data_IF_996283673817
#
_entry.id   IF_996283673817
#
_cell.length_a   1.000
_cell.length_b   1.000
_cell.length_c   1.000
_cell.angle_alpha   90.00
_cell.angle_beta   90.00
_cell.angle_gamma   90.00
#
_symmetry.space_group_name_H-M   'P 1'
#
loop_
_entity.id
_entity.type
_entity.pdbx_description
1 polymer ?
#
# COMPACT_ATOMS: atom_id res chain seq x y z
N UNK A 1 8.80 -12.68 5.68
CA UNK A 1 7.89 -11.90 5.74
C UNK A 1 7.90 -10.79 5.56
N UNK A 2 6.96 -10.02 5.05
CA UNK A 2 7.20 -8.61 5.06
C UNK A 2 6.07 -7.75 5.41
N UNK A 3 5.90 -6.44 5.93
CA UNK A 3 5.14 -5.80 6.20
C UNK A 3 5.07 -4.62 5.28
N UNK A 4 4.11 -4.50 4.40
CA UNK A 4 3.41 -3.56 3.57
C UNK A 4 2.33 -2.73 3.94
N UNK A 5 1.42 -2.15 3.26
CA UNK A 5 0.49 -1.32 3.80
C UNK A 5 0.92 -0.16 4.46
N UNK A 6 -0.14 0.29 5.11
CA UNK A 6 -0.09 1.90 6.10
C UNK A 6 1.31 1.87 6.93
N UNK A 7 1.53 0.94 7.36
CA UNK A 7 2.62 0.82 8.17
C UNK A 7 4.61 1.15 7.65
N UNK A 8 3.90 0.23 6.31
CA UNK A 8 5.55 0.44 5.48
C UNK A 8 5.31 1.94 4.81
N UNK A 9 4.74 2.28 4.61
CA UNK A 9 4.27 4.16 4.32
C UNK A 9 4.85 5.23 5.45
N UNK A 10 4.32 4.82 6.67
CA UNK A 10 4.94 5.53 8.07
C UNK A 10 6.14 5.43 8.23
N UNK A 11 6.76 4.07 7.75
CA UNK A 11 8.14 3.74 7.75
C UNK A 11 9.04 5.04 6.57
N UNK A 12 8.82 5.18 5.53
CA UNK A 12 9.43 6.16 4.90
C UNK A 12 8.99 7.68 4.65
N UNK A 13 7.31 8.22 5.16
CA UNK A 13 7.24 9.18 5.22
C UNK A 13 5.95 9.18 6.53
N UNK A 14 6.11 9.28 7.78
CA UNK A 14 5.02 9.40 9.06
C UNK A 14 4.51 10.96 9.15
N UNK A 15 3.60 10.34 8.03
CA UNK A 15 2.21 11.57 7.78
C UNK A 15 0.65 11.28 8.35
N UNK A 16 0.13 9.88 8.20
CA UNK A 16 -0.54 9.53 8.65
C UNK A 16 -0.20 8.06 9.36
N UNK A 17 -1.14 7.77 10.34
CA UNK A 17 -0.04 6.26 11.68
C UNK A 17 -1.66 5.03 10.61
N UNK A 18 -1.05 3.97 11.02
CA UNK A 18 -2.26 3.33 10.61
C UNK A 18 -2.32 1.96 11.69
N UNK A 19 -3.73 2.05 11.99
CA UNK A 19 -4.23 0.63 12.88
C UNK A 19 -3.90 -0.89 12.36
N UNK A 20 -4.24 -0.68 10.81
CA UNK A 20 -4.39 -2.28 10.43
C UNK A 20 -2.67 -2.57 9.86
N UNK A 21 -2.22 -4.13 10.21
CA UNK A 21 -0.90 -4.63 10.25
C UNK A 21 -1.08 -5.35 9.21
N UNK A 22 -0.49 -5.09 7.97
CA UNK A 22 -0.49 -5.74 6.67
C UNK A 22 0.91 -6.71 6.37
N UNK A 23 0.60 -7.88 6.77
CA UNK A 23 1.60 -9.03 6.68
C UNK A 23 1.67 -9.93 5.63
N UNK A 24 2.61 -9.66 4.69
CA UNK A 24 2.87 -10.63 3.38
C UNK A 24 4.04 -12.04 4.33
N UNK A 25 3.21 -12.83 3.91
CA UNK A 25 4.10 -14.39 4.65
C UNK A 25 3.67 -15.88 3.53
N UNK A 26 4.70 -16.78 4.28
CA UNK A 26 4.50 -18.16 3.82
C UNK A 26 3.15 -18.72 4.37
N UNK A 27 2.68 -19.35 3.72
CA UNK A 27 1.38 -20.33 4.31
C UNK A 27 1.54 -21.17 5.61
N UNK A 28 2.86 -21.06 6.00
CA UNK A 28 3.08 -22.36 6.91
C UNK A 28 3.31 -21.58 8.00
N UNK A 29 3.92 -19.88 7.57
CA UNK A 29 4.04 -19.12 8.86
C UNK A 29 3.67 -17.76 8.98
N UNK A 30 1.88 -18.12 8.26
CA UNK A 30 0.74 -17.50 8.34
C UNK A 30 -0.01 -18.22 9.59
N UNK A 31 0.10 -19.90 9.34
CA UNK A 31 -0.57 -20.79 10.26
C UNK A 31 0.08 -20.56 11.44
N UNK A 32 0.88 -20.70 11.46
CA UNK A 32 1.78 -20.88 13.17
C UNK A 32 2.00 -19.44 13.52
N UNK A 33 2.20 -18.49 12.98
CA UNK A 33 2.30 -17.20 13.48
C UNK A 33 0.50 -16.58 13.95
N UNK A 34 -0.21 -17.02 13.01
CA UNK A 34 -1.74 -17.15 13.61
C UNK A 34 -2.26 -17.67 15.00
N UNK A 35 -1.75 -19.08 14.79
CA UNK A 35 -2.17 -19.72 16.12
C UNK A 35 -1.15 -18.79 17.58
N UNK A 36 0.40 -18.95 17.02
CA UNK A 36 0.88 -18.18 18.50
C UNK A 36 -0.03 -16.91 18.99
N UNK A 37 -0.26 -15.69 18.05
CA UNK A 37 -1.17 -14.83 18.56
C UNK A 37 -2.01 -14.89 19.04
N UNK A 38 -2.92 -16.30 18.84
CA UNK A 38 -4.38 -16.22 19.60
C UNK A 38 -3.95 -17.09 21.07
N UNK A 39 -3.19 -18.32 20.30
CA UNK A 39 -3.10 -18.98 21.92
C UNK A 39 -1.99 -17.82 23.17
N UNK A 40 -1.26 -17.35 22.95
CA UNK A 40 -0.19 -16.52 23.39
C UNK A 40 -0.55 -15.34 23.59
N UNK A 41 -0.85 -14.35 22.90
CA UNK A 41 -1.12 -13.03 22.56
C UNK A 41 -2.39 -12.26 22.80
N UNK A 42 -3.03 -13.16 23.31
CA UNK A 42 -4.62 -12.71 23.22
C UNK A 42 -5.68 -12.09 22.50
N UNK A 43 -5.03 -12.76 20.97
CA UNK A 43 -5.99 -12.30 20.13
C UNK A 43 -6.73 -13.02 19.28
N UNK A 44 -8.18 -12.52 18.41
CA UNK A 44 -8.74 -13.23 18.48
C UNK A 44 -9.35 -13.38 16.78
N UNK A 45 -9.86 -14.48 16.03
CA UNK A 45 -9.69 -14.93 14.63
C UNK A 45 -11.66 -13.86 14.23
N UNK A 46 -11.31 -12.97 13.13
CA UNK A 46 -12.55 -12.50 12.28
C UNK A 46 -12.55 -13.01 10.90
N UNK A 47 -13.56 -12.86 10.91
CA UNK A 47 -14.26 -13.27 9.21
C UNK A 47 -15.42 -11.99 9.17
N UNK A 48 -15.06 -11.08 8.27
CA UNK A 48 -15.97 -9.87 7.96
C UNK A 48 -15.70 -9.71 6.29
N UNK A 49 -17.38 -10.07 5.85
CA UNK A 49 -17.68 -10.21 4.13
C UNK A 49 -16.43 -11.14 3.68
N UNK A 50 -16.21 -12.11 4.16
CA UNK A 50 -14.52 -13.38 3.24
C UNK A 50 -13.50 -12.94 4.28
N UNK A 51 -13.22 -11.79 4.07
CA UNK A 51 -11.86 -11.40 4.81
C UNK A 51 -11.92 -12.01 6.06
N UNK A 52 -10.63 -12.46 6.16
CA UNK A 52 -10.14 -12.93 7.38
C UNK A 52 -8.72 -12.32 8.12
N UNK A 53 -9.23 -12.13 9.45
CA UNK A 53 -8.11 -11.22 10.05
C UNK A 53 -7.98 -11.37 11.54
N UNK A 54 -6.71 -11.38 12.31
CA UNK A 54 -6.81 -11.14 13.62
C UNK A 54 -6.94 -9.66 14.32
N UNK A 55 -7.85 -9.85 15.28
CA UNK A 55 -8.00 -8.28 16.01
C UNK A 55 -7.36 -8.43 17.58
N UNK A 56 -7.07 -7.51 17.92
CA UNK A 56 -6.75 -8.00 19.70
C UNK A 56 -6.97 -6.32 19.91
N UNK A 57 -8.23 -5.93 21.16
CA UNK A 57 -8.27 -4.51 21.84
C UNK A 57 -6.85 -4.84 22.61
N UNK A 58 -6.72 -3.22 23.07
CA UNK A 58 -5.51 -3.06 23.94
C UNK A 58 -6.28 -1.35 24.65
N UNK A 59 -5.72 -0.86 25.67
CA UNK A 59 -6.17 0.28 26.41
C UNK A 59 -5.24 1.40 25.47
N UNK A 60 -5.15 1.34 24.24
CA UNK A 60 -4.25 2.49 23.82
C UNK A 60 -5.58 1.94 21.93
N UNK A 61 -6.56 1.19 21.93
CA UNK A 61 -7.14 0.96 21.01
C UNK A 61 -6.96 -0.48 20.33
N UNK A 62 -7.59 -0.52 19.41
CA UNK A 62 -7.78 -1.96 18.44
C UNK A 62 -6.58 -2.05 17.68
N UNK A 63 -6.09 -3.39 17.03
CA UNK A 63 -4.78 -3.55 16.60
C UNK A 63 -5.35 -5.00 15.64
N UNK A 64 -5.39 -4.36 14.47
CA UNK A 64 -5.78 -5.81 13.39
C UNK A 64 -4.19 -6.03 12.62
N UNK A 65 -4.56 -7.11 12.45
CA UNK A 65 -3.22 -7.50 11.61
C UNK A 65 -3.83 -8.49 10.26
N UNK A 66 -4.10 -8.38 9.26
CA UNK A 66 -3.89 -8.71 7.74
C UNK A 66 -3.10 -9.54 7.36
N UNK A 67 -3.29 -10.52 7.03
CA UNK A 67 -2.23 -11.98 6.33
C UNK A 67 -2.53 -12.13 5.29
N UNK A 68 -1.82 -11.44 4.41
CA UNK A 68 -2.09 -12.33 2.57
C UNK A 68 -0.73 -13.04 2.67
N UNK A 69 -0.91 -14.28 1.97
CA UNK A 69 0.12 -14.99 1.18
C UNK A 69 1.14 -14.67 0.18
N UNK A 70 2.17 -14.89 -0.19
CA UNK A 70 2.58 -14.57 -1.56
C UNK A 70 2.34 -15.47 -3.06
N UNK A 71 1.83 -16.80 -2.51
CA UNK A 71 0.84 -17.19 -3.15
C UNK A 71 -0.95 -16.76 -3.51
N UNK A 72 -1.27 -15.89 -2.97
CA UNK A 72 -2.66 -15.24 -3.39
C UNK A 72 -2.53 -14.14 -4.03
N UNK A 73 -3.79 -14.73 -5.31
CA UNK A 73 -4.00 -14.15 -6.71
C UNK A 73 -4.00 -12.51 -6.22
N UNK A 74 -3.54 -11.56 -6.89
CA UNK A 74 -3.75 -10.32 -6.09
C UNK A 74 -3.84 -9.52 -8.05
N UNK A 75 -4.56 -9.38 -8.26
CA UNK A 75 -5.76 -9.40 -9.66
C UNK A 75 -6.04 -7.49 -9.46
N UNK A 76 -5.64 -6.96 -10.76
CA UNK A 76 -6.18 -5.87 -10.65
C UNK A 76 -7.81 -5.81 -11.42
N UNK A 77 -8.64 -5.39 -10.09
CA UNK A 77 -10.35 -5.69 -10.20
C UNK A 77 -10.73 -5.26 -12.15
N UNK A 78 -11.21 -6.35 -12.66
CA UNK A 78 -11.51 -6.57 -13.73
C UNK A 78 -10.79 -6.55 -14.85
N UNK A 79 -9.59 -7.01 -14.81
CA UNK A 79 -8.41 -6.59 -15.89
C UNK A 79 -7.82 -8.14 -16.18
N UNK A 80 -8.38 -8.69 -15.73
CA UNK A 80 -7.32 -10.45 -15.13
C UNK A 80 -6.01 -10.06 -15.41
N UNK A 81 -5.36 -8.76 -14.96
CA UNK A 81 -4.06 -8.97 -14.95
C UNK A 81 -3.50 -8.97 -13.62
N UNK A 82 -2.38 -9.83 -13.41
CA UNK A 82 -1.95 -9.97 -11.91
C UNK A 82 -0.97 -9.29 -11.58
N UNK A 83 -1.00 -8.45 -10.06
CA UNK A 83 0.64 -7.96 -9.73
C UNK A 83 1.86 -9.05 -8.94
N UNK A 84 0.53 -9.58 -7.86
CA UNK A 84 1.30 -10.97 -7.01
C UNK A 84 2.08 -10.24 -6.36
N UNK A 85 2.24 -11.02 -4.90
CA UNK A 85 3.60 -10.74 -4.21
C UNK A 85 5.00 -11.15 -3.87
N UNK A 86 5.35 -11.98 -5.24
CA UNK A 86 6.61 -12.83 -5.28
C UNK A 86 7.36 -11.63 -5.59
N UNK A 87 7.14 -10.67 -6.16
CA UNK A 87 8.38 -9.40 -5.84
C UNK A 87 9.21 -8.83 -4.80
N UNK A 88 8.57 -9.89 -3.48
CA UNK A 88 8.94 -9.74 -2.22
C UNK A 88 10.35 -10.67 -1.72
N UNK A 89 10.28 -11.19 -2.62
CA UNK A 89 10.86 -12.90 -2.70
C UNK A 89 12.38 -12.27 -2.91
N UNK A 90 12.10 -11.07 -4.03
CA UNK A 90 13.39 -10.58 -4.58
C UNK A 90 14.16 -9.78 -3.75
N UNK A 91 15.28 -9.69 -3.29
CA UNK A 91 16.62 -9.26 -2.24
C UNK A 91 16.71 -7.65 -2.21
N UNK A 92 16.29 -7.64 -3.47
CA UNK A 92 16.69 -6.01 -4.11
C UNK A 92 15.20 -5.33 -4.04
N UNK A 93 13.90 -5.76 -3.81
CA UNK A 93 12.98 -5.27 -3.47
C UNK A 93 12.22 -5.00 -2.18
N UNK A 94 12.82 -5.06 -1.07
CA UNK A 94 12.78 -5.19 0.00
C UNK A 94 14.27 -4.47 0.67
N UNK A 95 13.60 -3.98 2.03
CA UNK A 95 14.69 -3.30 2.92
C UNK A 95 14.62 -3.09 4.11
N UNK A 96 14.99 -3.56 5.07
CA UNK A 96 15.26 -3.22 6.48
C UNK A 96 14.90 -2.24 7.22
N UNK A 97 14.09 -2.10 7.76
CA UNK A 97 13.54 -1.01 8.77
C UNK A 97 13.38 -1.22 10.53
N UNK A 98 13.43 0.10 10.95
CA UNK A 98 13.39 -0.34 12.59
C UNK A 98 12.02 0.57 12.70
N UNK A 99 11.37 -0.48 13.42
CA UNK A 99 10.13 0.00 14.23
C UNK A 99 10.03 -0.56 15.96
N UNK A 100 10.29 0.86 16.95
CA UNK A 100 11.29 0.23 18.34
C UNK A 100 12.63 -0.04 18.08
N UNK A 101 12.20 -1.40 18.78
CA UNK A 101 13.59 -2.47 19.22
C UNK A 101 13.65 -3.22 17.99
N UNK A 102 12.62 -3.43 17.26
CA UNK A 102 12.33 -4.61 16.00
C UNK A 102 12.67 -4.09 14.81
N UNK A 103 13.58 -5.20 13.95
CA UNK A 103 13.41 -4.69 12.54
C UNK A 103 12.52 -5.42 11.89
N UNK A 104 12.09 -5.01 10.81
CA UNK A 104 10.91 -5.44 9.83
C UNK A 104 11.20 -5.40 8.35
N UNK A 105 10.89 -6.42 7.61
CA UNK A 105 11.51 -6.30 5.72
C UNK A 105 10.24 -5.34 5.68
N UNK A 106 10.67 -4.24 4.52
CA UNK A 106 9.34 -3.58 3.92
C UNK A 106 9.64 -3.72 2.66
N UNK A 107 8.62 -3.21 1.61
CA UNK A 107 9.24 -3.24 0.09
C UNK A 107 9.78 -2.17 -0.11
N UNK A 108 10.67 -2.22 -1.04
CA UNK A 108 11.35 -0.42 -1.37
C UNK A 108 10.01 0.47 -1.29
N UNK A 109 10.21 2.00 -1.81
CA UNK A 109 9.55 2.65 -1.99
C UNK A 109 9.13 2.65 -3.52
N UNK A 110 9.61 2.09 -4.40
CA UNK A 110 8.88 2.12 -5.73
C UNK A 110 7.99 0.67 -5.60
N UNK A 111 7.97 -0.02 -4.67
CA UNK A 111 7.52 -1.48 -4.96
C UNK A 111 6.12 -1.09 -4.27
N UNK A 112 6.65 -0.44 -3.38
CA UNK A 112 5.53 -0.15 -2.19
C UNK A 112 4.40 0.99 -2.93
N UNK A 113 5.28 2.07 -3.86
CA UNK A 113 4.05 3.30 -4.89
C UNK A 113 3.41 2.29 -5.60
N UNK A 114 3.59 1.10 -6.06
CA UNK A 114 3.15 0.28 -7.19
C UNK A 114 2.02 -0.60 -6.54
N UNK A 115 1.92 -0.77 -4.98
CA UNK A 115 1.19 -1.85 -4.23
C UNK A 115 0.10 -0.44 -4.01
N UNK A 116 0.62 0.64 -3.72
CA UNK A 116 -0.95 2.12 -3.39
C UNK A 116 -1.55 2.42 -4.42
N UNK A 117 -0.79 2.57 -5.49
CA UNK A 117 -1.54 2.92 -6.81
C UNK A 117 -2.20 1.74 -6.98
N UNK A 118 -2.65 0.57 -7.12
CA UNK A 118 -3.10 -0.44 -7.18
C UNK A 118 -4.35 -0.60 -6.46
N UNK A 119 -3.83 -0.65 -4.69
CA UNK A 119 -4.94 -0.24 -3.85
C UNK A 119 -5.76 0.90 -4.18
N UNK A 120 -5.53 1.80 -4.37
CA UNK A 120 -6.64 2.87 -4.97
C UNK A 120 -6.86 2.41 -6.13
N UNK A 121 -6.67 2.56 -7.07
CA UNK A 121 -7.46 2.02 -8.39
C UNK A 121 -7.97 1.23 -8.59
N UNK A 122 -7.78 0.22 -7.52
CA UNK A 122 -8.74 -1.10 -7.51
C UNK A 122 -10.17 -0.53 -6.82
N UNK A 123 -9.91 -0.12 -5.51
CA UNK A 123 -10.91 1.04 -4.91
C UNK A 123 -12.01 2.00 -5.85
N UNK A 124 -10.80 2.76 -6.18
CA UNK A 124 -11.62 3.67 -7.19
C UNK A 124 -12.76 3.36 -8.33
N UNK A 125 -12.16 1.89 -9.14
CA UNK A 125 -13.08 1.27 -10.16
C UNK A 125 -14.12 0.59 -9.40
N UNK A 126 -14.23 0.21 -8.29
CA UNK A 126 -15.09 -0.23 -7.73
C UNK A 126 -15.89 0.54 -7.32
N UNK A 127 -15.88 1.72 -6.81
CA UNK A 127 -16.82 2.48 -6.86
C UNK A 127 -17.26 2.96 -7.70
N UNK A 128 -16.66 3.71 -8.97
CA UNK A 128 -16.99 4.28 -9.67
C UNK A 128 -17.91 3.24 -10.69
N UNK A 129 -17.71 1.77 -10.61
CA UNK A 129 -18.83 0.81 -11.31
C UNK A 129 -19.89 0.34 -10.38
N UNK A 130 -20.27 1.26 -9.02
CA UNK A 130 -21.07 0.85 -7.98
C UNK A 130 -21.31 -0.40 -7.65
N UNK A 131 -20.10 -1.24 -7.40
CA UNK A 131 -19.99 -2.60 -7.42
C UNK A 131 -19.44 -2.74 -6.25
N UNK A 132 -19.26 -1.52 -5.27
CA UNK A 132 -18.86 -1.87 -3.68
C UNK A 132 -20.18 -2.08 -3.07
N UNK A 133 -19.62 -3.27 -1.44
CA UNK A 133 -20.80 -3.21 -0.38
C UNK A 133 -20.66 -2.16 -0.11
N UNK A 134 -19.80 -1.36 0.38
CA UNK A 134 -19.41 -0.35 1.38
C UNK A 134 -19.08 0.74 1.26
N UNK A 135 -19.54 1.40 -0.02
CA UNK A 135 -19.28 2.81 -1.06
C UNK A 135 -18.48 3.41 -0.21
N UNK A 136 -18.68 4.35 0.60
CA UNK A 136 -18.16 5.60 1.58
C UNK A 136 -16.68 5.25 2.04
N UNK A 137 -16.74 3.90 2.92
CA UNK A 137 -15.44 3.16 3.32
C UNK A 137 -14.99 3.37 2.10
N UNK A 138 -15.02 2.14 0.87
CA UNK A 138 -14.01 2.08 -0.11
C UNK A 138 -13.76 3.56 -1.15
N UNK A 139 -14.51 4.24 -0.41
CA UNK A 139 -14.11 5.93 -1.28
C UNK A 139 -13.17 6.46 -0.10
N UNK A 140 -13.04 6.75 1.15
CA UNK A 140 -12.04 7.02 2.19
C UNK A 140 -11.07 6.25 1.76
N UNK A 141 -11.29 5.36 1.80
CA UNK A 141 -9.92 4.22 1.63
C UNK A 141 -9.03 4.86 0.30
N UNK A 142 -9.68 4.88 -0.52
CA UNK A 142 -9.31 4.95 -2.24
C UNK A 142 -8.31 6.36 -1.96
N UNK A 143 -9.54 7.40 -1.29
CA UNK A 143 -8.47 8.71 -0.74
C UNK A 143 -7.28 8.64 0.09
N UNK A 144 -7.04 7.90 1.06
CA UNK A 144 -6.08 7.30 1.95
C UNK A 144 -5.17 6.76 1.26
N UNK A 145 -5.38 5.46 0.50
CA UNK A 145 -4.13 5.22 -0.26
C UNK A 145 -3.43 6.01 -1.67
N UNK A 146 -4.11 6.81 -1.94
CA UNK A 146 -3.80 8.05 -2.90
C UNK A 146 -3.12 8.84 -2.07
N UNK A 147 -3.74 9.17 -0.88
CA UNK A 147 -2.27 10.40 -0.07
C UNK A 147 -1.23 9.48 0.57
N UNK A 148 -1.48 8.58 0.78
CA UNK A 148 -0.02 7.27 0.60
C UNK A 148 1.09 7.27 -0.33
N UNK A 149 0.31 7.32 -2.00
CA UNK A 149 0.71 7.28 -3.37
C UNK A 149 1.64 8.75 -2.92
N UNK A 150 0.76 10.50 -2.56
CA UNK A 150 1.59 11.60 -2.55
C UNK A 150 3.00 11.44 -1.24
N UNK A 151 2.61 10.86 -0.48
CA UNK A 151 3.61 10.64 0.85
C UNK A 151 4.58 9.82 0.26
N UNK A 152 4.57 8.68 -0.75
CA UNK A 152 5.57 8.10 -1.24
C UNK A 152 6.89 9.41 -2.27
N UNK A 153 6.22 10.00 -2.44
CA UNK A 153 6.70 10.41 -4.31
C UNK A 153 6.65 11.77 -3.73
N UNK A 154 6.99 12.38 -2.11
CA UNK A 154 6.92 13.82 -1.77
C UNK A 154 8.34 13.94 -2.02
N UNK A 155 8.76 14.48 -2.28
CA UNK A 155 10.74 14.89 -2.34
C UNK A 155 11.23 15.49 -0.84
N UNK A 156 10.20 16.40 0.05
CA UNK A 156 10.59 16.81 1.37
C UNK A 156 10.73 15.53 2.11
N UNK A 157 10.20 14.37 1.69
CA UNK A 157 10.43 13.11 3.01
C UNK A 157 10.91 12.18 2.21
N UNK A 158 11.47 12.46 0.84
CA UNK A 158 12.64 11.42 0.14
C UNK A 158 12.28 10.49 -0.85
N UNK A 159 10.69 11.15 -1.65
CA UNK A 159 10.27 10.76 -2.55
C UNK A 159 10.84 10.86 -3.51
N UNK A 160 12.54 11.29 -3.70
CA UNK A 160 13.30 11.05 -4.61
C UNK A 160 14.12 10.01 -5.11
N UNK A 161 14.37 9.31 -3.92
CA UNK A 161 14.87 7.74 -3.74
C UNK A 161 13.34 6.79 -4.60
N UNK A 162 13.63 6.71 -5.63
CA UNK A 162 12.80 5.97 -6.27
C UNK A 162 13.73 5.21 -7.30
N UNK A 163 13.60 4.20 -7.22
CA UNK A 163 14.35 2.83 -8.68
C UNK A 163 13.03 3.68 -10.23
N UNK A 164 13.56 4.49 -10.90
CA UNK A 164 12.93 4.79 -12.21
C UNK A 164 13.05 3.72 -12.85
N UNK A 165 13.88 2.86 -13.17
CA UNK A 165 14.28 1.87 -14.08
C UNK A 165 12.97 0.85 -13.73
N UNK A 166 12.93 0.46 -12.43
CA UNK A 166 11.39 -0.17 -11.91
C UNK A 166 10.47 0.50 -12.57
N UNK A 167 10.08 1.59 -11.91
CA UNK A 167 8.69 2.30 -12.18
C UNK A 167 8.81 2.02 -13.46
N UNK A 168 9.24 2.35 -14.08
CA UNK A 168 9.63 2.52 -16.13
C UNK A 168 8.63 1.17 -16.77
N UNK A 169 9.28 -0.31 -16.16
CA UNK A 169 9.07 -1.38 -16.73
C UNK A 169 7.55 -1.51 -15.89
N UNK A 170 7.15 -1.23 -15.17
CA UNK A 170 5.74 -1.14 -14.11
C UNK A 170 4.49 -0.54 -14.86
N UNK A 171 5.37 0.58 -15.16
CA UNK A 171 3.79 1.40 -15.73
C UNK A 171 4.36 1.38 -17.37
N UNK A 172 5.21 0.57 -18.11
CA UNK A 172 5.28 0.19 -19.59
C UNK A 172 4.08 -1.13 -19.37
N UNK A 173 4.05 -2.57 -18.27
CA UNK A 173 3.70 -3.72 -17.73
C UNK A 173 1.85 -2.63 -17.33
N UNK A 174 1.37 -1.79 -17.02
CA UNK A 174 0.65 -1.80 -16.14
C UNK A 174 0.40 -0.05 -16.78
N UNK A 175 0.14 0.05 -17.55
CA UNK A 175 -0.23 1.72 -18.32
C UNK A 175 -0.91 1.99 -17.24
N UNK A 176 -2.60 1.59 -16.75
CA UNK A 176 -3.69 2.46 -16.08
C UNK A 176 -3.19 3.18 -15.01
N UNK A 177 -2.21 2.35 -14.31
CA UNK A 177 -1.90 2.98 -13.40
C UNK A 177 -0.60 4.17 -13.70
N UNK A 178 -0.30 4.85 -14.44
CA UNK A 178 0.27 5.92 -14.67
C UNK A 178 -0.87 7.03 -15.34
N UNK A 179 -1.78 6.22 -15.54
CA UNK A 179 -2.99 7.10 -15.81
C UNK A 179 -3.61 7.57 -14.34
N UNK A 180 -3.54 6.69 -13.16
CA UNK A 180 -4.11 6.72 -12.19
C UNK A 180 -3.15 7.89 -11.49
N UNK A 181 -1.85 8.02 -11.32
CA UNK A 181 -1.35 8.46 -10.81
C UNK A 181 -1.32 10.14 -10.97
N UNK A 182 -1.53 10.14 -12.23
CA UNK A 182 -1.75 11.53 -12.74
C UNK A 182 -3.31 12.01 -12.45
N UNK A 183 -4.22 11.20 -11.79
CA UNK A 183 -5.61 11.43 -11.23
C UNK A 183 -5.38 11.81 -9.60
N UNK A 184 -4.86 10.88 -9.10
CA UNK A 184 -4.04 10.99 -7.94
C UNK A 184 -3.70 12.59 -7.32
N UNK A 185 -2.64 12.83 -8.78
CA UNK A 185 -2.01 14.63 -7.99
C UNK A 185 -3.03 15.42 -8.51
N UNK A 186 -4.40 15.40 -9.46
CA UNK A 186 -4.85 16.64 -9.18
C UNK A 186 -5.75 15.90 -8.77
N UNK A 187 -6.75 15.19 -7.87
CA UNK A 187 -7.71 15.08 -7.17
C UNK A 187 -7.24 15.73 -5.48
N UNK A 188 -8.12 17.03 -5.79
CA UNK A 188 -8.18 17.34 -4.18
C UNK A 188 -8.52 17.19 -3.00
N UNK A 189 -9.40 16.41 -2.98
CA UNK A 189 -9.63 15.33 -1.42
C UNK A 189 -8.59 14.56 -1.25
N UNK A 190 -7.83 13.60 -2.29
CA UNK A 190 -6.49 13.10 -1.98
C UNK A 190 -5.37 14.12 -1.84
N UNK A 191 -5.15 14.93 -1.91
CA UNK A 191 -4.21 16.14 -1.72
C UNK A 191 -4.64 16.92 -0.27
N UNK A 192 -5.58 17.47 -0.27
CA UNK A 192 -6.41 17.45 0.81
C UNK A 192 -5.79 16.65 2.14
N UNK A 193 -6.61 15.23 2.12
CA UNK A 193 -5.81 14.30 3.01
C UNK A 193 -4.77 14.44 3.45
N UNK A 194 -3.79 14.41 2.02
CA UNK A 194 -2.28 13.99 2.66
C UNK A 194 -1.57 15.25 3.37
N UNK A 195 -2.34 16.69 3.40
CA UNK A 195 -1.97 17.98 3.93
C UNK A 195 -0.81 18.51 3.38
N UNK A 196 0.22 17.51 2.94
CA UNK A 196 1.58 18.30 2.94
C UNK A 196 2.29 18.63 1.53
N UNK A 197 1.29 18.55 0.71
CA UNK A 197 1.34 19.31 -0.59
C UNK A 197 0.46 20.06 -0.82
N UNK A 198 0.80 21.27 -1.86
CA UNK A 198 -1.12 21.66 -2.60
C UNK A 198 -0.94 21.11 -3.95
N UNK A 199 -1.97 21.81 -5.02
CA UNK A 199 -2.12 20.94 -5.66
C UNK A 199 -0.90 21.21 -7.09
N UNK A 200 -0.50 22.39 -6.97
CA UNK A 200 0.33 22.90 -7.61
C UNK A 200 1.93 21.90 -7.47
N UNK A 201 2.34 21.74 -6.09
CA UNK A 201 3.63 20.91 -5.99
C UNK A 201 3.52 19.27 -6.23
N UNK A 202 1.85 18.97 -6.05
CA UNK A 202 2.02 17.63 -6.54
C UNK A 202 1.91 17.29 -7.85
N UNK A 203 1.28 18.41 -8.89
CA UNK A 203 1.05 18.02 -10.08
C UNK A 203 2.68 18.38 -11.11
N UNK A 204 3.30 19.22 -10.31
CA UNK A 204 4.97 19.47 -10.59
C UNK A 204 5.78 18.09 -10.49
N UNK A 205 5.54 17.51 -9.21
CA UNK A 205 5.99 16.19 -8.53
C UNK A 205 5.77 15.32 -9.55
N UNK A 206 4.50 14.85 -9.80
CA UNK A 206 4.31 13.91 -10.78
C UNK A 206 4.57 14.22 -12.33
N UNK A 207 4.50 15.10 -13.07
CA UNK A 207 5.44 15.30 -14.01
C UNK A 207 6.34 15.36 -14.23
N UNK A 208 7.11 15.52 -13.20
CA UNK A 208 8.93 15.35 -12.81
C UNK A 208 9.17 14.17 -13.04
N UNK A 209 8.33 12.99 -12.49
CA UNK A 209 8.76 11.54 -12.16
C UNK A 209 8.64 11.06 -13.38
N UNK A 210 7.25 11.42 -14.18
CA UNK A 210 7.00 10.90 -15.26
C UNK A 210 8.12 10.65 -16.34
N UNK A 211 8.27 12.43 -16.31
CA UNK A 211 9.56 12.41 -17.54
C UNK A 211 11.03 11.84 -17.12
N UNK A 212 11.10 11.62 -15.70
CA UNK A 212 12.15 11.17 -15.61
C UNK A 212 12.13 9.34 -15.74
N UNK A 213 10.90 8.84 -15.98
CA UNK A 213 10.85 7.43 -16.35
C UNK A 213 10.50 7.65 -17.68
N UNK A 214 10.63 8.19 -18.78
CA UNK A 214 10.43 8.15 -19.91
C UNK A 214 11.83 8.58 -20.68
N UNK A 215 13.22 8.83 -20.10
CA UNK A 215 14.54 9.14 -20.22
C UNK A 215 15.02 7.74 -20.18
N UNK A 216 14.61 6.78 -19.56
CA UNK A 216 15.24 5.61 -19.14
C UNK A 216 14.92 4.56 -20.19
#
# INVERSE_FOLDING_TARGET
MCLIGGWAVYLYNPWLGSIDIDLVTGSDLRHSLSQYLVEERGYQRRDEDGIKFLEKRTERGEIIIDFVTTSDPWEFYGTGVNLGFGHLDIPDLTVAKKIGEAEVLIPTRSLLLIYKLKASWDRTKRCLEGKSTRQRWEEDKAIKDGADVLALIDPENGGTDLDLGFLGKAFSQYHFLKDHLVEICHDARIISEYGRMDEKTASEVCERLLMLIELI
#
